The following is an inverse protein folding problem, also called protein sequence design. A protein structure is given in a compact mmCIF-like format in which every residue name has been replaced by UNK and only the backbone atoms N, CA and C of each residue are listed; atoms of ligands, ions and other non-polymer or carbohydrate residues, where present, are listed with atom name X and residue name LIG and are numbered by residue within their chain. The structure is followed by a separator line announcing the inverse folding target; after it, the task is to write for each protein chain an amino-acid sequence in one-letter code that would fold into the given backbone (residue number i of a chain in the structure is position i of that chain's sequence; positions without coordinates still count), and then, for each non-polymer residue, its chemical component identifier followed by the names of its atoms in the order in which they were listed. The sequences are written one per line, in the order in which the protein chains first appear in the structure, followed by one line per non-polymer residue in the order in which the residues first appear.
data_IF_222104499859
#
_entry.id   IF_222104499859
#
_cell.length_a   1.000
_cell.length_b   1.000
_cell.length_c   1.000
_cell.angle_alpha   90.00
_cell.angle_beta   90.00
_cell.angle_gamma   90.00
#
_symmetry.space_group_name_H-M   'P 1'
#
loop_
_entity.id
_entity.type
_entity.pdbx_description
1 polymer ?
#
# COMPACT_ATOMS: atom_id res chain seq x y z
N UNK A 1 3.08 -0.28 -0.42
CA UNK A 1 4.55 0.63 -0.72
C UNK A 1 5.55 -0.37 -0.82
N UNK A 2 6.57 0.57 -1.99
CA UNK A 2 7.16 -0.56 -2.33
C UNK A 2 9.16 0.33 -2.29
N UNK A 3 9.98 -0.18 -2.04
CA UNK A 3 11.25 0.54 -2.60
C UNK A 3 11.77 0.11 -3.49
N UNK A 4 12.60 0.84 -4.74
CA UNK A 4 12.81 0.19 -5.61
C UNK A 4 14.19 0.74 -5.98
N UNK A 5 15.35 -0.23 -6.79
CA UNK A 5 16.52 0.94 -7.07
C UNK A 5 16.80 0.24 -8.27
N UNK A 6 17.39 1.41 -9.02
CA UNK A 6 17.98 1.48 -10.13
C UNK A 6 18.95 1.75 -10.23
N UNK A 7 20.26 1.17 -10.94
CA UNK A 7 21.72 1.24 -11.33
C UNK A 7 21.59 2.01 -12.27
N UNK A 8 22.92 2.49 -12.80
CA UNK A 8 22.69 2.89 -13.96
C UNK A 8 22.74 1.75 -15.25
N UNK A 9 22.06 1.91 -16.10
CA UNK A 9 21.88 0.95 -17.14
C UNK A 9 21.45 -0.35 -16.92
N UNK A 10 20.60 -0.65 -15.98
CA UNK A 10 20.35 -1.28 -15.22
C UNK A 10 19.12 -1.76 -15.17
N UNK A 11 18.60 -2.38 -15.12
CA UNK A 11 16.49 -2.93 -14.64
C UNK A 11 16.16 -2.26 -13.25
N UNK A 12 15.03 -2.13 -13.12
CA UNK A 12 14.61 -1.39 -11.58
C UNK A 12 14.40 -2.92 -11.04
N UNK A 13 15.30 -2.80 -9.57
CA UNK A 13 14.97 -3.91 -8.61
C UNK A 13 14.22 -3.51 -7.88
N UNK A 14 13.11 -4.41 -7.17
CA UNK A 14 12.42 -4.51 -5.67
C UNK A 14 13.63 -4.43 -4.83
N UNK A 15 13.61 -3.53 -3.78
CA UNK A 15 14.08 -3.70 -2.84
C UNK A 15 13.49 -4.87 -0.69
N UNK A 16 12.51 -3.34 -0.97
CA UNK A 16 10.98 -3.57 -0.22
C UNK A 16 10.00 -3.41 -0.58
N UNK A 17 9.26 -4.33 0.19
CA UNK A 17 7.89 -3.63 0.06
C UNK A 17 6.93 -4.27 1.50
N UNK A 18 5.62 -3.04 1.56
CA UNK A 18 4.84 -3.46 2.69
C UNK A 18 3.81 -3.64 2.33
N UNK A 19 2.93 -4.44 2.81
CA UNK A 19 1.20 -4.35 2.47
C UNK A 19 0.55 -3.33 3.57
N UNK A 20 1.33 -3.61 5.08
CA UNK A 20 0.57 -2.90 6.19
C UNK A 20 1.64 -2.21 7.33
N UNK A 21 1.51 -0.75 7.64
CA UNK A 21 2.46 -0.43 8.30
C UNK A 21 3.03 -1.60 9.92
N UNK A 22 4.41 -1.27 10.24
CA UNK A 22 4.74 -2.35 10.84
C UNK A 22 5.32 -3.78 10.23
N UNK A 23 5.50 -4.01 8.81
CA UNK A 23 5.37 -5.54 8.51
C UNK A 23 6.31 -4.82 7.19
N UNK A 24 7.30 -4.78 6.96
CA UNK A 24 8.35 -4.90 5.99
C UNK A 24 9.03 -5.93 5.07
N UNK A 25 9.37 -6.56 4.48
CA UNK A 25 9.38 -7.67 3.52
C UNK A 25 10.34 -7.10 2.93
N UNK A 26 11.52 -7.67 2.94
CA UNK A 26 12.88 -7.98 2.08
C UNK A 26 12.75 -8.55 0.44
N UNK A 27 13.06 -8.08 -0.60
CA UNK A 27 13.36 -8.88 -2.32
C UNK A 27 14.62 -9.11 -3.31
N UNK A 28 15.27 -9.97 -2.65
CA UNK A 28 16.54 -9.93 -3.73
C UNK A 28 17.23 -10.16 -2.46
N UNK A 29 18.39 -9.39 -3.17
CA UNK A 29 19.73 -8.90 -2.65
C UNK A 29 19.91 -7.65 -1.99
N UNK A 30 19.84 -7.21 -0.61
CA UNK A 30 19.75 -5.71 -0.24
C UNK A 30 20.95 -5.70 0.95
N UNK A 31 21.81 -5.70 0.65
CA UNK A 31 23.08 -5.51 1.33
C UNK A 31 23.70 -4.09 2.14
N UNK A 32 23.16 -3.21 2.82
CA UNK A 32 23.65 -2.25 3.93
C UNK A 32 22.49 -1.09 3.90
N UNK A 33 21.35 -1.84 3.57
CA UNK A 33 19.90 -1.02 3.37
C UNK A 33 18.94 -1.96 4.49
N UNK A 34 18.15 -1.12 5.01
CA UNK A 34 17.22 -1.44 5.62
C UNK A 34 15.94 -0.61 5.53
N UNK A 35 14.75 -0.90 5.81
CA UNK A 35 13.29 -0.27 5.74
C UNK A 35 12.49 -0.49 6.45
N UNK A 36 11.90 1.00 7.23
CA UNK A 36 10.68 0.71 8.40
C UNK A 36 9.49 1.65 7.67
N UNK A 37 8.26 0.98 8.00
CA UNK A 37 6.91 1.34 7.53
C UNK A 37 6.30 1.71 8.85
N UNK A 38 6.21 3.21 9.53
CA UNK A 38 6.03 3.11 11.51
C UNK A 38 4.25 3.65 10.86
N UNK A 39 4.23 3.95 9.60
CA UNK A 39 2.65 4.38 9.43
C UNK A 39 1.74 3.89 8.54
N UNK A 40 0.98 4.38 7.66
CA UNK A 40 0.44 4.09 6.15
C UNK A 40 0.55 4.96 5.46
N UNK A 41 1.20 6.17 5.79
CA UNK A 41 1.91 7.38 4.83
C UNK A 41 2.89 7.08 4.59
N UNK A 42 4.27 6.73 5.46
CA UNK A 42 5.65 6.39 5.38
C UNK A 42 6.11 4.90 5.23
N UNK A 43 6.82 5.16 4.66
CA UNK A 43 7.72 4.22 4.22
C UNK A 43 9.33 4.74 4.35
N UNK A 44 10.29 4.55 5.42
CA UNK A 44 11.54 4.55 5.28
C UNK A 44 12.35 3.98 4.73
N UNK A 45 13.66 3.89 3.84
CA UNK A 45 14.75 3.61 3.40
C UNK A 45 15.90 4.44 4.42
N UNK A 46 16.81 3.19 4.72
CA UNK A 46 17.68 3.52 5.68
C UNK A 46 19.01 2.77 5.23
N UNK A 47 20.32 3.44 5.22
CA UNK A 47 21.15 3.50 5.05
C UNK A 47 22.20 3.86 6.39
N UNK A 48 23.35 2.72 6.51
CA UNK A 48 24.17 3.50 7.99
C UNK A 48 25.47 3.53 7.25
N UNK A 49 25.82 3.37 5.85
CA UNK A 49 27.00 3.27 5.38
C UNK A 49 26.88 3.20 4.09
N UNK A 50 26.43 4.55 3.61
CA UNK A 50 26.43 4.64 2.00
C UNK A 50 28.06 4.59 1.42
N UNK A 51 28.31 3.58 0.66
CA UNK A 51 29.51 3.97 -0.59
C UNK A 51 28.88 4.23 -2.03
N UNK A 52 30.56 4.20 -2.73
CA UNK A 52 30.29 5.30 -4.50
C UNK A 52 29.69 4.22 -4.84
N UNK A 53 29.64 2.93 -4.77
CA UNK A 53 28.72 1.64 -5.50
C UNK A 53 27.63 1.73 -5.39
N UNK A 54 27.15 2.03 -3.97
CA UNK A 54 25.30 2.31 -4.22
C UNK A 54 25.17 3.63 -4.95
N UNK A 55 25.52 4.23 -5.61
CA UNK A 55 25.29 5.44 -6.53
C UNK A 55 24.31 4.53 -7.33
N UNK A 56 22.63 5.02 -6.87
CA UNK A 56 21.76 4.50 -7.90
C UNK A 56 20.38 5.41 -7.80
N UNK A 57 19.04 5.55 -8.47
CA UNK A 57 17.99 5.96 -8.27
C UNK A 57 17.39 4.98 -7.24
N UNK A 58 16.59 5.63 -7.16
CA UNK A 58 15.80 4.97 -5.64
C UNK A 58 14.43 5.69 -5.53
N UNK A 59 13.35 4.90 -5.68
CA UNK A 59 12.11 4.71 -6.08
C UNK A 59 11.35 4.44 -5.09
N UNK A 60 10.71 5.65 -4.20
CA UNK A 60 9.02 5.02 -3.45
C UNK A 60 8.09 4.98 -4.47
N UNK A 61 7.62 3.59 -4.34
CA UNK A 61 6.01 3.44 -5.05
C UNK A 61 4.74 3.54 -3.63
N UNK A 62 3.80 3.42 -4.13
CA UNK A 62 2.80 3.11 -3.23
C UNK A 62 1.58 3.29 -4.25
N UNK A 63 0.48 2.63 -4.03
CA UNK A 63 -0.49 2.36 -4.82
C UNK A 63 -2.03 2.28 -3.39
N UNK A 64 -2.69 3.28 -4.11
CA UNK A 64 -4.08 3.17 -3.38
C UNK A 64 -5.17 2.22 -2.75
N UNK A 65 -5.01 1.07 -3.88
CA UNK A 65 -5.44 -0.33 -4.15
C UNK A 65 -5.05 -1.03 -2.92
N UNK A 66 -4.50 -1.01 -2.03
CA UNK A 66 -5.12 -2.10 -0.73
C UNK A 66 -6.55 -1.62 -1.08
N UNK A 67 -7.18 -2.72 -1.17
CA UNK A 67 -8.44 -3.10 -0.86
C UNK A 67 -8.76 -3.22 0.47
N UNK A 68 -8.86 -2.23 1.19
CA UNK A 68 -9.57 -2.24 2.34
C UNK A 68 -10.67 -1.12 2.15
N UNK A 69 -11.16 -1.37 0.93
CA UNK A 69 -12.42 -0.70 0.59
C UNK A 69 -13.43 -1.45 2.07
N UNK A 70 -13.31 -0.85 3.39
CA UNK A 70 -14.68 -0.60 4.09
C UNK A 70 -15.62 -0.66 3.31
N UNK A 71 -16.12 -1.31 2.70
CA UNK A 71 -16.96 -1.41 1.92
C UNK A 71 -18.41 -1.62 2.62
N UNK A 72 -18.65 -0.10 3.21
CA UNK A 72 -20.12 0.02 3.88
C UNK A 72 -21.42 -0.54 3.00
N UNK A 73 -21.77 -1.67 3.30
CA UNK A 73 -22.78 -1.57 2.72
C UNK A 73 -23.94 -1.24 2.92
N UNK A 74 -24.22 -0.02 2.30
CA UNK A 74 -25.30 0.34 2.89
C UNK A 74 -26.83 -0.20 1.86
N UNK A 75 -27.01 -1.11 2.70
CA UNK A 75 -28.59 -1.92 1.61
C UNK A 75 -29.42 -0.44 2.25
N UNK A 76 -30.28 0.10 1.13
CA UNK A 76 -31.44 0.82 1.22
C UNK A 76 -32.52 0.16 1.15
N UNK A 77 -33.17 -0.23 2.80
CA UNK A 77 -34.26 -1.00 2.72
C UNK A 77 -35.44 0.06 2.50
N UNK A 78 -36.01 -0.18 1.10
CA UNK A 78 -37.80 0.49 0.86
C UNK A 78 -38.28 0.61 2.39
N UNK A 79 -37.97 1.84 2.60
CA UNK A 79 -39.63 2.34 3.65
C UNK A 79 -40.50 1.91 3.09
N UNK A 80 -41.14 1.01 3.62
CA UNK A 80 -42.72 0.75 3.20
C UNK A 80 -43.93 1.54 4.12
N UNK A 81 -43.45 2.75 3.60
CA UNK A 81 -44.72 3.56 4.21
C UNK A 81 -46.19 3.24 3.73
N UNK A 82 -46.85 2.77 4.82
CA UNK A 82 -48.18 2.35 4.72
C UNK A 82 -49.02 2.85 4.30
N UNK A 83 -50.55 2.47 3.51
CA UNK A 83 -51.25 3.52 3.08
C UNK A 83 -52.67 2.26 2.75
N UNK A 84 -53.44 1.73 3.49
CA UNK A 84 -55.07 1.64 3.03
C UNK A 84 -55.18 1.48 1.83
N UNK A 85 -56.09 0.67 1.12
CA UNK A 85 -57.10 0.52 0.79
C UNK A 85 -58.02 -0.48 0.93
N UNK A 86 -59.44 -0.33 1.41
CA UNK A 86 -60.10 -1.72 1.82
C UNK A 86 -60.97 -1.87 0.46
N UNK A 87 -61.17 -2.90 0.77
CA UNK A 87 -62.15 -3.50 0.09
C UNK A 87 -63.60 -3.99 0.74
N UNK A 88 -65.12 -2.91 0.21
CA UNK A 88 -65.91 -3.11 0.46
C UNK A 88 -66.26 -4.27 -0.85
N UNK A 89 -66.66 -5.83 -0.96
CA UNK A 89 -67.98 -6.07 -1.11
C UNK A 89 -68.32 -7.48 -0.38
#
# INVERSE_FOLDING_TARGET
MFWYRQYPGKELQLMFYSAVAGNVNEEGVVVGFTATRPSGSDFNLESRNLQLHDSAVYYCAWSIHSDSERWSSSTKTPKTAGSIYQRHR
#
